data_IF_281639773001
#
_entry.id   IF_281639773001
#
_cell.length_a   1.000
_cell.length_b   1.000
_cell.length_c   1.000
_cell.angle_alpha   90.00
_cell.angle_beta   90.00
_cell.angle_gamma   90.00
#
_symmetry.space_group_name_H-M   'P 1'
#
loop_
_entity.id
_entity.type
_entity.pdbx_description
1 polymer ?
#
# COMPACT_ATOMS: atom_id res chain seq x y z
N UNK A 1 -24.67 19.11 14.65
CA UNK A 1 -23.67 18.30 13.28
C UNK A 1 -22.85 20.03 13.17
N UNK A 2 -21.53 19.94 13.40
CA UNK A 2 -20.65 20.75 13.21
C UNK A 2 -20.48 20.87 12.05
N UNK A 3 -20.79 22.27 11.40
CA UNK A 3 -20.69 22.36 10.08
C UNK A 3 -19.51 22.32 9.07
N UNK A 4 -19.38 21.86 7.99
CA UNK A 4 -18.06 21.89 7.40
C UNK A 4 -17.66 23.43 6.79
N UNK A 5 -18.33 24.27 6.98
CA UNK A 5 -18.07 25.73 6.72
C UNK A 5 -16.97 26.32 8.06
N UNK A 6 -16.84 25.71 9.24
CA UNK A 6 -15.52 26.29 10.43
C UNK A 6 -14.78 25.05 10.21
N UNK A 7 -14.69 24.22 9.53
CA UNK A 7 -13.18 23.71 9.63
C UNK A 7 -12.05 24.29 8.56
N UNK A 8 -10.52 24.57 9.23
CA UNK A 8 -9.51 25.06 8.62
C UNK A 8 -9.08 24.71 7.11
N UNK A 9 -9.01 25.30 6.12
CA UNK A 9 -8.80 25.57 4.93
C UNK A 9 -8.17 24.07 4.75
N UNK A 10 -6.78 23.51 5.22
CA UNK A 10 -6.04 22.39 5.07
C UNK A 10 -7.25 21.02 5.15
N UNK A 11 -7.86 21.17 5.74
CA UNK A 11 -8.92 19.97 6.26
C UNK A 11 -10.53 20.03 5.40
N UNK A 12 -10.71 21.33 4.67
CA UNK A 12 -11.89 20.87 3.69
C UNK A 12 -11.62 20.42 2.46
N UNK A 13 -10.00 20.71 1.99
CA UNK A 13 -9.87 20.73 0.50
C UNK A 13 -8.84 18.94 0.71
N UNK A 14 -8.57 18.54 2.04
CA UNK A 14 -8.09 17.45 2.16
C UNK A 14 -8.97 15.90 1.94
N UNK A 15 -8.39 15.04 0.90
CA UNK A 15 -9.40 13.80 0.86
C UNK A 15 -9.82 13.23 1.94
N UNK A 16 -10.76 12.71 1.71
CA UNK A 16 -11.93 12.05 3.00
C UNK A 16 -10.99 10.61 3.10
N UNK A 17 -11.06 10.17 4.45
CA UNK A 17 -10.35 8.63 5.21
C UNK A 17 -11.46 7.86 4.21
N UNK A 18 -12.47 7.80 4.44
CA UNK A 18 -13.52 6.50 3.36
C UNK A 18 -13.64 5.26 4.40
N UNK A 19 -12.96 5.48 5.40
CA UNK A 19 -12.90 3.76 6.18
C UNK A 19 -14.30 3.60 6.49
N UNK A 20 -14.67 2.55 6.95
CA UNK A 20 -15.97 2.02 7.32
C UNK A 20 -16.01 2.17 9.06
N UNK A 21 -16.67 2.97 9.46
CA UNK A 21 -16.94 3.31 10.92
C UNK A 21 -17.85 2.29 11.20
N UNK A 22 -17.76 2.45 12.89
CA UNK A 22 -18.71 1.60 13.71
C UNK A 22 -20.21 1.51 13.25
N UNK A 23 -20.80 2.05 13.22
CA UNK A 23 -21.66 2.56 12.60
C UNK A 23 -22.26 2.57 11.09
N UNK A 24 -21.13 1.80 10.30
CA UNK A 24 -20.75 1.42 8.76
C UNK A 24 -21.35 1.97 7.69
N UNK A 25 -20.90 3.31 8.05
CA UNK A 25 -21.00 4.56 7.06
C UNK A 25 -19.16 5.34 7.13
N UNK A 26 -19.22 5.25 5.69
CA UNK A 26 -17.59 5.99 5.98
C UNK A 26 -17.64 7.17 6.33
N UNK A 27 -15.95 6.88 7.20
CA UNK A 27 -15.81 8.27 7.28
C UNK A 27 -15.23 9.35 6.73
N UNK A 28 -15.76 10.19 7.56
CA UNK A 28 -15.55 12.11 6.49
C UNK A 28 -14.53 12.68 7.14
N UNK A 29 -13.48 12.29 8.40
CA UNK A 29 -12.68 13.46 8.35
C UNK A 29 -11.59 12.74 7.76
N UNK A 30 -11.00 14.25 7.29
CA UNK A 30 -9.87 14.18 6.26
C UNK A 30 -8.55 13.55 6.57
N UNK A 31 -8.13 12.89 5.86
CA UNK A 31 -7.02 11.91 5.74
C UNK A 31 -5.59 13.03 6.13
N UNK A 32 -4.53 12.04 7.13
CA UNK A 32 -3.58 12.74 7.00
C UNK A 32 -2.33 13.20 5.87
N UNK A 33 -2.07 14.35 6.00
CA UNK A 33 -1.05 14.75 4.17
C UNK A 33 -0.52 13.50 4.29
N UNK A 34 -0.11 13.30 2.84
CA UNK A 34 0.63 12.33 2.77
C UNK A 34 -0.15 10.62 2.62
N UNK A 35 -1.32 10.13 3.05
CA UNK A 35 -1.79 9.29 3.38
C UNK A 35 -3.69 9.38 2.78
N UNK A 36 -4.04 7.81 2.74
CA UNK A 36 -5.66 7.46 2.46
C UNK A 36 -6.41 7.46 3.28
N UNK A 37 -5.94 7.29 4.83
CA UNK A 37 -6.90 7.51 5.60
C UNK A 37 -6.53 8.50 6.98
N UNK A 38 -7.63 8.78 7.81
CA UNK A 38 -7.35 9.75 9.01
C UNK A 38 -6.46 9.06 10.03
N UNK A 39 -5.89 10.06 11.27
CA UNK A 39 -5.37 9.49 11.94
C UNK A 39 -6.26 8.13 13.04
N UNK A 40 -7.56 8.07 13.17
CA UNK A 40 -7.95 7.29 14.11
C UNK A 40 -8.65 6.02 12.98
N UNK A 41 -8.12 6.23 11.44
CA UNK A 41 -8.74 4.89 10.36
C UNK A 41 -6.84 4.29 10.29
N UNK A 42 -6.09 4.59 11.02
CA UNK A 42 -4.55 3.63 10.84
C UNK A 42 -3.96 5.10 10.00
N UNK A 43 -4.54 6.12 9.96
CA UNK A 43 -3.21 7.43 9.41
C UNK A 43 -2.34 8.25 9.99
N UNK A 44 -2.63 7.48 11.65
CA UNK A 44 -1.24 8.26 12.49
C UNK A 44 0.09 8.03 12.53
N UNK A 45 0.90 8.74 13.06
CA UNK A 45 2.63 8.49 12.89
C UNK A 45 2.14 7.18 13.63
N UNK A 46 3.36 6.35 13.08
CA UNK A 46 3.58 4.81 13.33
C UNK A 46 2.42 3.90 12.91
N UNK A 47 1.25 4.06 12.74
CA UNK A 47 0.08 3.13 12.45
C UNK A 47 0.52 2.31 11.14
N UNK A 48 0.55 1.45 10.83
CA UNK A 48 0.33 0.30 10.18
C UNK A 48 1.54 -1.11 10.53
N UNK A 49 1.28 -1.97 9.88
CA UNK A 49 2.50 -2.90 9.86
C UNK A 49 4.13 -2.58 9.85
N UNK A 50 4.59 -3.09 10.80
CA UNK A 50 6.67 -2.69 10.75
C UNK A 50 7.11 -3.33 9.29
N UNK A 51 7.81 -2.91 8.68
CA UNK A 51 8.40 -3.88 7.96
C UNK A 51 10.00 -4.82 8.82
N UNK A 52 9.84 -5.74 7.74
CA UNK A 52 10.98 -6.86 8.01
C UNK A 52 11.30 -7.27 9.01
N UNK A 53 11.94 -8.02 9.71
CA UNK A 53 11.58 -9.12 11.02
C UNK A 53 10.41 -8.77 11.97
N UNK A 54 10.24 -7.38 12.14
CA UNK A 54 9.73 -6.54 13.26
C UNK A 54 8.01 -7.22 12.96
N UNK A 55 7.75 -7.23 11.68
CA UNK A 55 6.52 -7.70 11.09
C UNK A 55 6.27 -9.03 11.22
N UNK A 56 5.28 -9.05 12.59
CA UNK A 56 4.66 -10.61 12.73
C UNK A 56 4.17 -11.64 11.63
N UNK A 57 4.10 -11.12 10.22
CA UNK A 57 3.80 -11.63 9.33
C UNK A 57 5.26 -12.38 8.38
N UNK A 58 6.33 -12.03 8.93
CA UNK A 58 7.55 -11.75 8.44
C UNK A 58 7.95 -13.41 9.14
N UNK A 59 8.86 -13.92 8.01
CA UNK A 59 8.60 -15.40 8.23
C UNK A 59 10.27 -15.96 7.58
N UNK A 60 10.51 -15.66 6.73
CA UNK A 60 11.70 -16.36 5.81
C UNK A 60 12.62 -15.16 4.99
N UNK A 61 11.80 -13.90 5.15
CA UNK A 61 12.15 -12.47 4.29
C UNK A 61 11.98 -12.69 2.87
N UNK A 62 11.49 -13.83 2.11
CA UNK A 62 11.09 -13.64 0.54
C UNK A 62 10.00 -13.50 0.31
N UNK A 63 8.75 -12.58 1.21
CA UNK A 63 7.83 -11.81 0.89
C UNK A 63 8.14 -10.31 1.21
N UNK A 64 9.37 -9.83 1.31
CA UNK A 64 9.61 -8.36 1.41
C UNK A 64 9.57 -7.63 0.42
N UNK A 65 9.52 -6.69 0.16
CA UNK A 65 9.56 -5.90 -1.13
C UNK A 65 10.67 -5.83 -2.33
N UNK A 66 11.90 -5.97 -1.44
CA UNK A 66 12.91 -6.32 -2.32
C UNK A 66 12.93 -7.68 -2.76
N UNK A 67 13.11 -8.88 -1.71
CA UNK A 67 12.92 -9.77 -2.21
C UNK A 67 11.77 -10.54 -3.49
N UNK A 68 10.76 -9.94 -3.55
CA UNK A 68 9.60 -9.77 -4.49
C UNK A 68 9.92 -9.03 -5.80
N UNK A 69 10.87 -7.66 -5.77
CA UNK A 69 11.56 -7.27 -6.85
C UNK A 69 12.69 -7.99 -7.90
N UNK A 70 13.21 -9.13 -6.50
CA UNK A 70 14.42 -9.30 -7.38
C UNK A 70 13.45 -11.10 -8.11
N UNK A 71 12.78 -11.57 -7.53
CA UNK A 71 11.83 -12.63 -7.95
C UNK A 71 11.35 -12.38 -9.31
N UNK A 72 10.65 -10.99 -9.04
CA UNK A 72 10.22 -10.84 -10.59
C UNK A 72 10.83 -10.32 -11.48
N UNK A 73 12.69 -9.84 -11.01
CA UNK A 73 13.54 -9.81 -11.78
C UNK A 73 14.28 -10.73 -12.82
N UNK A 74 13.96 -12.41 -11.82
CA UNK A 74 14.74 -13.44 -12.49
C UNK A 74 13.44 -14.33 -12.90
N UNK A 75 12.34 -14.22 -12.72
CA UNK A 75 11.23 -15.00 -13.11
C UNK A 75 11.45 -14.15 -15.00
N UNK A 76 11.40 -12.78 -14.93
CA UNK A 76 11.50 -12.07 -16.16
C UNK A 76 12.95 -12.36 -17.69
N UNK A 77 13.33 -13.30 -16.85
CA UNK A 77 14.99 -13.31 -17.55
C UNK A 77 15.00 -14.85 -17.73
N UNK A 78 14.45 -15.79 -16.65
CA UNK A 78 14.28 -17.26 -17.06
C UNK A 78 13.04 -16.96 -18.57
N UNK A 79 11.97 -16.08 -18.57
CA UNK A 79 10.86 -16.23 -19.54
C UNK A 79 11.55 -15.63 -20.65
N UNK A 80 12.06 -14.69 -20.61
CA UNK A 80 12.96 -14.47 -21.98
C UNK A 80 14.33 -15.30 -22.68
N UNK A 81 14.84 -16.21 -21.40
CA UNK A 81 15.66 -16.93 -21.97
C UNK A 81 15.01 -18.28 -22.97
N UNK A 82 14.08 -18.86 -21.92
CA UNK A 82 12.99 -19.95 -22.80
C UNK A 82 12.27 -19.26 -24.35
N UNK A 83 11.90 -18.18 -24.51
CA UNK A 83 11.35 -17.70 -25.62
C UNK A 83 12.78 -17.50 -26.32
N UNK A 84 13.53 -17.06 -26.43
CA UNK A 84 14.79 -17.15 -27.03
C UNK A 84 15.52 -18.86 -27.83
N UNK A 85 15.31 -19.71 -26.46
CA UNK A 85 15.49 -20.88 -26.38
C UNK A 85 14.30 -21.58 -27.95
N UNK A 86 13.50 -21.36 -27.61
CA UNK A 86 12.29 -21.55 -28.42
C UNK A 86 12.27 -21.07 -30.19
N UNK A 87 13.30 -20.09 -30.18
CA UNK A 87 13.27 -19.36 -31.40
C UNK A 87 14.39 -20.05 -31.65
N UNK A 88 15.27 -20.95 -31.60
CA UNK A 88 16.34 -21.13 -32.41
C UNK A 88 15.96 -22.52 -32.95
N UNK A 89 16.19 -22.15 -34.36
CA UNK A 89 15.37 -23.65 -35.38
C UNK A 89 16.65 -24.55 -35.47
N UNK A 90 16.26 -25.64 -35.26
CA UNK A 90 16.78 -26.91 -34.85
C UNK A 90 17.71 -27.30 -36.69
N UNK A 91 19.16 -26.68 -36.14
CA UNK A 91 19.90 -26.70 -37.13
C UNK A 91 20.05 -28.17 -37.62
#
# INVERSE_FOLDING_TARGET
>A
MHSLDRQPSPFRTAPRCCAKTRAGTACQSPAVNGKTRCRMHGGAPGSGAPRGERNGAYRHGMRTVEALEVDRGCRALVRRARAFLEDIPDS
#
